data_IF_590355845486
#
_entry.id   IF_590355845486
#
_cell.length_a   1.000
_cell.length_b   1.000
_cell.length_c   1.000
_cell.angle_alpha   90.00
_cell.angle_beta   90.00
_cell.angle_gamma   90.00
#
_symmetry.space_group_name_H-M   'P 1'
#
loop_
_entity.id
_entity.type
_entity.pdbx_description
1 polymer ?
#
# COMPACT_ATOMS: atom_id res chain seq x y z
N UNK A 1 -1.94 -23.50 17.50
CA UNK A 1 -3.30 -23.57 16.51
C UNK A 1 -4.21 -22.27 16.64
N UNK A 2 -4.94 -22.00 17.63
CA UNK A 2 -5.72 -20.94 17.72
C UNK A 2 -4.69 -19.60 17.76
N UNK A 3 -3.81 -19.44 18.43
CA UNK A 3 -3.27 -18.51 18.52
C UNK A 3 -2.51 -17.93 17.39
N UNK A 4 -2.27 -18.74 16.01
CA UNK A 4 -1.09 -18.94 14.92
C UNK A 4 -2.49 -18.25 13.75
N UNK A 5 -3.27 -18.64 13.97
CA UNK A 5 -4.51 -18.01 12.97
C UNK A 5 -4.71 -16.80 13.69
N UNK A 6 -4.96 -16.21 14.85
CA UNK A 6 -5.36 -14.84 15.11
C UNK A 6 -4.26 -13.76 14.88
N UNK A 7 -3.02 -14.44 14.91
CA UNK A 7 -1.77 -13.58 14.21
C UNK A 7 -1.69 -13.64 13.24
N UNK A 8 -2.23 -14.63 12.25
CA UNK A 8 -1.98 -14.02 10.68
C UNK A 8 -3.46 -13.40 10.37
N UNK A 9 -4.28 -13.25 10.63
CA UNK A 9 -5.40 -12.55 10.47
C UNK A 9 -5.25 -10.91 10.85
N UNK A 10 -4.70 -11.10 11.71
CA UNK A 10 -4.39 -9.58 11.96
C UNK A 10 -2.98 -8.60 11.17
N UNK A 11 -2.58 -9.44 10.77
CA UNK A 11 -0.99 -8.79 10.14
C UNK A 11 -1.24 -8.94 8.66
N UNK A 12 -2.58 -9.76 7.87
CA UNK A 12 -3.10 -9.28 6.56
C UNK A 12 -4.50 -8.38 6.95
N UNK A 13 -4.60 -8.11 8.36
CA UNK A 13 -5.45 -7.16 8.12
C UNK A 13 -4.54 -5.73 8.17
N UNK A 14 -3.16 -5.47 9.03
CA UNK A 14 -2.31 -4.73 8.61
C UNK A 14 -1.94 -4.07 7.74
N UNK A 15 -1.51 -5.27 6.57
CA UNK A 15 -1.17 -5.02 5.53
C UNK A 15 -2.25 -4.64 4.47
N UNK A 16 -4.01 -4.90 4.84
CA UNK A 16 -4.43 -4.21 3.90
C UNK A 16 -5.13 -2.78 4.30
N UNK A 17 -4.69 -2.50 5.90
CA UNK A 17 -5.06 -1.00 5.81
C UNK A 17 -3.92 -0.01 5.28
N UNK A 18 -2.79 -0.60 5.12
CA UNK A 18 -1.38 0.12 3.95
C UNK A 18 -2.24 0.92 3.12
N UNK A 19 -2.65 -0.02 2.23
CA UNK A 19 -3.30 -0.10 0.79
C UNK A 19 -4.05 0.68 0.91
N UNK A 20 -5.54 0.90 2.01
CA UNK A 20 -6.48 1.89 2.14
C UNK A 20 -6.12 3.40 2.29
N UNK A 21 -4.91 3.20 3.27
CA UNK A 21 -4.10 4.64 3.35
C UNK A 21 -3.30 5.56 2.72
N UNK A 22 -3.18 4.30 1.93
CA UNK A 22 -2.46 4.88 0.25
C UNK A 22 -3.92 5.40 -1.00
N UNK A 23 -4.91 5.37 -0.12
CA UNK A 23 -5.86 5.76 -1.34
C UNK A 23 -6.27 4.50 -2.32
N UNK A 24 -5.16 3.17 -2.55
CA UNK A 24 -5.38 2.33 -3.38
C UNK A 24 -6.76 1.16 -3.21
N UNK A 25 -7.54 1.60 -2.50
CA UNK A 25 -8.60 0.46 -2.19
C UNK A 25 -9.32 0.02 -3.56
N UNK A 26 -9.43 0.17 -4.52
CA UNK A 26 -10.02 0.64 -5.45
C UNK A 26 -9.26 -0.22 -6.49
N UNK A 27 -8.13 0.09 -6.48
CA UNK A 27 -7.03 -0.45 -7.41
C UNK A 27 -6.67 -1.88 -7.92
N UNK A 28 -6.80 -2.59 -9.31
CA UNK A 28 -6.20 -3.67 -9.15
C UNK A 28 -5.69 -4.59 -8.65
N UNK A 29 -5.66 -5.52 -8.14
CA UNK A 29 -5.19 -6.58 -7.69
C UNK A 29 -3.55 -6.79 -8.23
N UNK A 30 -3.52 -7.36 -9.57
CA UNK A 30 -2.27 -7.45 -10.24
C UNK A 30 -1.14 -6.31 -9.81
N UNK A 31 -2.03 -5.29 -10.37
CA UNK A 31 -1.08 -3.73 -10.32
C UNK A 31 -0.68 -3.71 -8.95
N UNK A 32 -1.27 -3.84 -7.73
CA UNK A 32 -0.67 -3.90 -6.40
C UNK A 32 0.14 -4.69 -5.62
N UNK A 33 -0.31 -6.16 -6.36
CA UNK A 33 0.82 -6.98 -6.19
C UNK A 33 2.31 -6.71 -6.80
N UNK A 34 2.50 -5.91 -8.04
CA UNK A 34 2.95 -6.06 -9.61
C UNK A 34 3.98 -4.69 -8.55
N UNK A 35 3.66 -3.76 -7.98
CA UNK A 35 4.27 -2.68 -7.47
C UNK A 35 5.40 -3.47 -5.97
N UNK A 36 4.67 -4.28 -5.70
CA UNK A 36 5.13 -4.62 -4.25
C UNK A 36 6.26 -5.26 -4.56
N UNK A 37 6.35 -6.14 -5.59
CA UNK A 37 7.22 -7.30 -6.35
C UNK A 37 8.53 -6.21 -6.53
N UNK A 38 8.51 -4.60 -7.34
CA UNK A 38 9.07 -3.65 -7.26
C UNK A 38 9.78 -3.30 -6.08
N UNK A 39 9.27 -3.10 -5.14
CA UNK A 39 9.35 -2.67 -4.03
C UNK A 39 10.64 -3.22 -2.73
N UNK A 40 10.09 -4.64 -3.29
CA UNK A 40 10.56 -6.04 -2.71
C UNK A 40 12.34 -5.96 -3.50
N UNK A 41 12.58 -5.74 -4.53
CA UNK A 41 13.86 -5.57 -5.25
C UNK A 41 14.80 -4.14 -4.50
N UNK A 42 14.49 -3.16 -3.90
CA UNK A 42 14.82 -2.26 -3.16
C UNK A 42 15.90 -2.58 -1.99
N UNK A 43 17.23 -2.55 -2.77
CA UNK A 43 18.20 -2.91 -1.35
C UNK A 43 17.72 -1.78 0.27
N UNK A 44 17.66 -2.88 1.52
CA UNK A 44 17.70 -2.17 2.49
C UNK A 44 18.92 -1.66 2.97
N UNK A 45 18.60 0.11 3.29
CA UNK A 45 19.37 1.28 3.83
C UNK A 45 19.68 1.59 2.16
N UNK A 46 19.27 1.54 1.07
CA UNK A 46 19.50 2.41 -0.01
C UNK A 46 18.88 3.63 0.22
N UNK A 47 19.51 4.74 -0.69
CA UNK A 47 18.79 5.94 -0.78
C UNK A 47 17.46 5.66 -0.92
N UNK A 48 17.03 5.19 -1.75
CA UNK A 48 15.44 4.94 -2.13
C UNK A 48 14.82 4.24 -1.30
N UNK A 49 15.35 3.30 -0.77
CA UNK A 49 14.66 2.66 0.59
C UNK A 49 14.56 3.50 1.32
N UNK A 50 15.52 4.57 1.87
CA UNK A 50 15.08 5.77 3.03
C UNK A 50 13.99 6.73 2.63
N UNK A 51 14.03 6.89 1.42
CA UNK A 51 13.17 8.08 0.79
C UNK A 51 11.57 7.31 1.17
N UNK A 52 11.24 5.94 0.29
CA UNK A 52 10.01 6.18 0.59
C UNK A 52 9.98 5.46 2.19
N UNK A 53 11.00 5.17 2.60
CA UNK A 53 10.32 5.01 4.30
C UNK A 53 9.50 5.83 5.07
N UNK A 54 10.64 7.47 4.61
CA UNK A 54 10.04 8.69 5.16
C UNK A 54 8.61 9.28 4.23
N UNK A 55 8.51 9.03 3.24
CA UNK A 55 7.30 9.83 2.75
C UNK A 55 6.20 8.37 3.51
N UNK A 56 6.45 7.42 3.69
CA UNK A 56 5.40 6.13 4.65
C UNK A 56 5.42 6.75 5.68
N UNK A 57 6.28 7.26 6.71
CA UNK A 57 6.25 8.05 7.94
C UNK A 57 5.26 9.34 7.87
N UNK A 58 5.48 10.23 7.15
CA UNK A 58 4.79 11.03 7.00
C UNK A 58 3.01 10.73 6.87
N UNK A 59 3.21 10.08 6.15
CA UNK A 59 1.72 9.67 5.38
C UNK A 59 0.88 8.91 6.37
N UNK A 60 1.51 8.59 7.85
CA UNK A 60 1.18 7.60 9.25
C UNK A 60 0.60 9.02 10.21
N UNK A 61 1.66 9.49 9.93
CA UNK A 61 1.59 10.59 11.31
C UNK A 61 -0.20 12.02 10.44
N UNK A 62 0.38 12.03 9.28
CA UNK A 62 -1.19 12.43 8.73
C UNK A 62 -2.27 11.85 9.24
N UNK A 63 -3.74 12.93 9.61
CA UNK A 63 -4.88 12.32 9.42
C UNK A 63 -5.76 11.45 7.94
N UNK A 64 -5.90 10.57 8.49
CA UNK A 64 -6.07 9.44 6.85
C UNK A 64 -7.12 11.02 6.15
N UNK A 65 -6.54 10.97 4.77
CA UNK A 65 -6.90 12.06 3.92
C UNK A 65 -8.68 11.07 3.74
N UNK A 66 -9.60 12.13 4.20
CA UNK A 66 -10.87 11.89 4.02
C UNK A 66 -10.92 11.79 2.70
N UNK A 67 -11.53 10.77 2.39
CA UNK A 67 -11.98 10.01 0.56
C UNK A 67 -12.65 11.23 -0.41
N UNK A 68 -11.84 12.54 -0.44
CA UNK A 68 -12.57 13.63 -0.98
C UNK A 68 -10.99 14.20 -1.93
N UNK A 69 -10.57 13.12 -2.61
CA UNK A 69 -9.72 13.54 -4.05
C UNK A 69 -9.90 12.75 -5.43
N UNK A 70 -9.90 13.55 -6.49
CA UNK A 70 -11.20 12.99 -7.47
C UNK A 70 -10.10 11.87 -7.83
N UNK A 71 -10.93 10.71 -8.52
CA UNK A 71 -10.85 9.56 -9.29
C UNK A 71 -9.52 9.76 -9.78
N UNK A 72 -8.77 9.08 -10.42
CA UNK A 72 -7.95 8.31 -10.95
C UNK A 72 -8.82 7.63 -12.05
N UNK A 73 -9.67 8.64 -12.89
CA UNK A 73 -10.16 8.03 -14.35
C UNK A 73 -8.82 7.37 -14.87
N UNK A 74 -9.02 5.79 -14.93
CA UNK A 74 -8.37 5.00 -15.65
C UNK A 74 -8.88 4.90 -16.78
N UNK A 75 -8.80 5.81 -17.99
CA UNK A 75 -8.86 5.82 -19.43
C UNK A 75 -8.73 4.41 -19.87
N UNK A 76 -9.46 3.74 -20.32
CA UNK A 76 -9.20 2.26 -21.10
C UNK A 76 -10.03 3.09 -22.04
N UNK A 77 -8.77 3.22 -22.51
CA UNK A 77 -8.64 3.70 -24.50
C UNK A 77 -8.21 1.92 -24.49
N UNK A 78 -10.02 1.56 -24.91
CA UNK A 78 -9.83 0.26 -26.01
C UNK A 78 -9.59 0.69 -27.20
N UNK A 79 -8.63 -0.06 -27.93
CA UNK A 79 -8.48 0.00 -29.60
C UNK A 79 -9.07 -1.85 -29.96
#
# INVERSE_FOLDING_TARGET
MTSDRKREAREKFLLGAIVVRAGLSKADRAFLLGGLLELARVAPGSAKHRRLRDIGEEAFKAPALDDRSPRNEETAEWR
#
